data_IF_348535506822
#
_entry.id   IF_348535506822
#
_cell.length_a   1.000
_cell.length_b   1.000
_cell.length_c   1.000
_cell.angle_alpha   90.00
_cell.angle_beta   90.00
_cell.angle_gamma   90.00
#
_symmetry.space_group_name_H-M   'P 1'
#
loop_
_entity.id
_entity.type
_entity.pdbx_description
1 polymer ?
#
# COMPACT_ATOMS: atom_id res chain seq x y z
N UNK A 1 -37.64 -6.23 20.42
CA UNK A 1 -36.64 -7.25 20.55
C UNK A 1 -35.69 -7.00 21.54
N UNK A 2 -35.88 -7.25 22.84
CA UNK A 2 -34.71 -6.86 24.25
C UNK A 2 -33.76 -8.07 24.17
N UNK A 3 -32.59 -6.73 23.88
CA UNK A 3 -30.78 -7.42 23.98
C UNK A 3 -30.96 -7.89 25.25
N UNK A 4 -29.91 -9.11 24.70
CA UNK A 4 -29.85 -9.82 26.25
C UNK A 4 -28.37 -9.54 27.14
N UNK A 5 -28.39 -9.34 28.46
CA UNK A 5 -26.99 -8.53 29.01
C UNK A 5 -26.03 -9.45 28.97
N UNK A 6 -26.06 -10.35 28.67
CA UNK A 6 -25.35 -11.85 28.62
C UNK A 6 -24.00 -11.86 27.89
N UNK A 7 -24.83 -11.42 26.39
CA UNK A 7 -23.62 -11.66 25.16
C UNK A 7 -22.73 -10.39 25.28
N UNK A 8 -22.89 -8.95 25.58
CA UNK A 8 -22.09 -7.60 25.55
C UNK A 8 -20.84 -7.98 26.91
N UNK A 9 -21.31 -8.73 27.36
CA UNK A 9 -19.77 -8.96 29.21
C UNK A 9 -19.17 -9.42 28.48
N UNK A 10 -19.50 -10.78 27.22
CA UNK A 10 -18.78 -11.89 26.91
C UNK A 10 -17.50 -11.06 25.92
N UNK A 11 -18.35 -9.97 24.91
CA UNK A 11 -17.44 -9.55 24.02
C UNK A 11 -16.54 -8.25 24.34
N UNK A 12 -17.04 -7.68 25.64
CA UNK A 12 -16.07 -6.75 26.21
C UNK A 12 -14.67 -7.40 27.01
N UNK A 13 -14.74 -8.69 27.52
CA UNK A 13 -13.85 -9.49 28.17
C UNK A 13 -12.76 -9.72 27.07
N UNK A 14 -13.49 -9.95 25.72
CA UNK A 14 -12.54 -11.24 25.46
C UNK A 14 -11.83 -10.06 24.48
N UNK A 15 -12.21 -8.40 24.22
CA UNK A 15 -11.75 -7.12 23.23
C UNK A 15 -10.48 -6.86 24.60
N UNK A 16 -10.80 -6.93 25.67
CA UNK A 16 -9.34 -6.22 26.62
C UNK A 16 -8.88 -7.38 26.65
N UNK A 17 -8.68 -8.48 26.85
CA UNK A 17 -7.43 -9.50 26.50
C UNK A 17 -6.76 -10.07 25.48
N UNK A 18 -7.26 -9.55 24.05
CA UNK A 18 -6.79 -9.56 22.92
C UNK A 18 -6.32 -8.06 22.98
N UNK A 19 -6.15 -6.96 23.20
CA UNK A 19 -5.40 -5.41 22.94
C UNK A 19 -4.19 -5.87 24.46
N UNK A 20 -4.04 -6.73 25.41
CA UNK A 20 -3.47 -6.98 26.00
C UNK A 20 -2.01 -7.86 25.66
N UNK A 21 -2.19 -8.80 24.44
CA UNK A 21 -1.49 -10.21 24.57
C UNK A 21 -0.73 -10.23 22.87
N UNK A 22 -1.26 -9.05 22.21
CA UNK A 22 -0.39 -8.90 20.80
C UNK A 22 -0.28 -7.64 20.58
N UNK A 23 1.17 -7.25 20.78
CA UNK A 23 2.15 -5.63 20.74
C UNK A 23 2.06 -5.86 18.99
N UNK A 24 2.23 -6.75 18.31
CA UNK A 24 2.57 -6.89 16.94
C UNK A 24 1.08 -6.81 15.92
N UNK A 25 0.10 -6.81 16.35
CA UNK A 25 -0.73 -6.83 15.34
C UNK A 25 -1.66 -5.99 15.56
N UNK A 26 -1.99 -5.29 16.11
CA UNK A 26 -2.32 -4.12 16.58
C UNK A 26 -1.83 -3.13 15.87
N UNK A 27 -0.41 -2.58 15.37
CA UNK A 27 0.28 -1.95 14.81
C UNK A 27 -0.07 -1.66 13.07
N UNK A 28 -0.61 -3.40 12.58
CA UNK A 28 -0.64 -3.36 11.32
C UNK A 28 -1.56 -2.86 10.17
N UNK A 29 -2.90 -2.84 11.58
CA UNK A 29 -4.17 -1.76 10.40
C UNK A 29 -4.58 -0.35 10.46
N UNK A 30 -2.81 -0.01 11.50
CA UNK A 30 -3.25 1.82 11.94
C UNK A 30 -2.10 2.79 10.63
N UNK A 31 -1.52 1.92 9.73
CA UNK A 31 -0.63 2.32 8.84
C UNK A 31 -1.36 2.98 7.44
N UNK A 32 -3.08 2.88 7.24
CA UNK A 32 -3.59 3.16 6.19
C UNK A 32 -3.98 4.73 6.27
N UNK A 33 -2.83 5.72 6.89
CA UNK A 33 -3.31 6.86 6.47
C UNK A 33 -2.62 7.58 5.50
N UNK A 34 -1.79 6.67 4.35
CA UNK A 34 -1.00 6.93 3.46
C UNK A 34 -2.04 7.18 2.19
N UNK A 35 -3.02 6.57 2.35
CA UNK A 35 -4.20 6.78 1.02
C UNK A 35 -5.16 7.42 1.05
N UNK A 36 -4.94 8.94 0.27
CA UNK A 36 -5.69 9.76 0.49
C UNK A 36 -6.91 9.88 -0.89
N UNK A 37 -8.20 9.94 -0.73
CA UNK A 37 -9.33 10.20 -1.82
C UNK A 37 -9.54 11.89 -1.80
N UNK A 38 -8.99 12.30 -3.01
CA UNK A 38 -9.58 13.85 -3.31
C UNK A 38 -11.18 13.91 -4.26
N UNK A 39 -11.14 12.77 -5.09
CA UNK A 39 -12.33 12.89 -6.10
C UNK A 39 -12.19 13.62 -6.90
N UNK A 40 -12.91 14.90 -6.75
CA UNK A 40 -12.95 15.92 -8.32
C UNK A 40 -12.43 17.40 -7.38
N UNK A 41 -12.09 17.03 -6.36
CA UNK A 41 -11.39 18.29 -5.56
C UNK A 41 -9.62 18.50 -5.92
N UNK A 42 -9.50 19.13 -6.91
CA UNK A 42 -7.89 19.17 -7.13
C UNK A 42 -6.97 20.03 -6.02
N UNK A 43 -8.22 20.96 -5.08
CA UNK A 43 -7.16 21.62 -4.84
C UNK A 43 -6.65 21.23 -3.54
N UNK A 44 -7.21 19.75 -2.69
CA UNK A 44 -7.29 19.35 -1.55
C UNK A 44 -6.01 17.97 -2.44
N UNK A 45 -6.13 17.61 -3.09
CA UNK A 45 -4.81 17.18 -3.71
C UNK A 45 -3.44 17.93 -4.25
N UNK A 46 -3.59 18.86 -4.79
CA UNK A 46 -2.27 19.82 -4.49
C UNK A 46 -1.75 20.29 -3.33
N UNK A 47 -2.19 19.88 -2.34
CA UNK A 47 -1.68 20.09 -1.45
C UNK A 47 -0.58 19.01 -0.69
N UNK A 48 -0.44 17.39 -1.54
CA UNK A 48 0.54 16.73 -1.40
C UNK A 48 0.99 16.52 -2.64
N UNK A 49 0.56 17.13 -3.81
CA UNK A 49 1.26 17.02 -5.20
C UNK A 49 1.35 18.40 -5.96
N UNK A 50 2.84 18.87 -6.47
CA UNK A 50 2.79 20.27 -6.51
C UNK A 50 2.04 20.30 -8.24
N UNK A 51 1.37 21.44 -8.52
CA UNK A 51 0.79 21.02 -9.85
C UNK A 51 1.48 20.99 -11.29
N UNK A 52 2.96 21.87 -11.42
CA UNK A 52 3.55 22.09 -12.16
C UNK A 52 4.03 20.78 -12.52
N UNK A 53 3.96 19.41 -11.49
CA UNK A 53 4.39 18.20 -11.86
C UNK A 53 3.57 17.52 -12.62
N UNK A 54 2.52 17.48 -12.74
CA UNK A 54 1.62 17.04 -13.05
C UNK A 54 0.76 17.12 -14.46
N UNK A 55 0.65 16.51 -15.61
CA UNK A 55 -0.01 16.82 -17.10
C UNK A 55 -1.34 17.58 -16.34
N UNK A 56 -1.73 18.58 -17.54
CA UNK A 56 -2.99 18.72 -17.72
C UNK A 56 -4.24 18.53 -17.26
N UNK A 57 -4.22 17.04 -17.76
CA UNK A 57 -5.61 16.48 -17.69
C UNK A 57 -5.65 15.64 -16.40
N UNK A 58 -4.56 15.47 -15.58
CA UNK A 58 -4.82 15.68 -13.91
C UNK A 58 -4.69 17.07 -13.33
N UNK A 59 -5.31 18.36 -13.53
CA UNK A 59 -5.32 19.08 -13.23
C UNK A 59 -3.63 19.92 -12.53
N UNK A 60 -2.77 19.50 -13.37
CA UNK A 60 -1.45 20.02 -13.09
C UNK A 60 -1.33 20.97 -14.25
N UNK A 61 -0.23 21.61 -14.44
CA UNK A 61 0.30 22.93 -15.12
C UNK A 61 1.38 22.30 -16.55
N UNK A 62 1.54 20.67 -16.81
CA UNK A 62 2.40 20.36 -17.37
C UNK A 62 2.18 19.77 -18.47
N UNK A 63 2.38 20.34 -20.05
CA UNK A 63 2.16 20.32 -21.23
C UNK A 63 2.86 18.43 -21.65
N UNK A 64 2.73 17.56 -21.49
CA UNK A 64 2.93 16.47 -22.03
C UNK A 64 2.00 15.54 -22.92
N UNK A 65 2.75 15.37 -24.08
CA UNK A 65 1.76 14.36 -24.78
C UNK A 65 1.55 12.97 -23.85
N UNK A 66 -0.05 12.88 -24.48
CA UNK A 66 -0.83 11.65 -23.86
C UNK A 66 0.02 10.14 -23.97
N UNK A 67 0.81 9.69 -25.23
CA UNK A 67 1.50 8.52 -25.65
C UNK A 67 3.11 8.52 -24.64
N UNK A 68 3.01 8.65 -23.40
CA UNK A 68 4.28 8.27 -22.45
C UNK A 68 4.91 7.04 -22.25
N UNK A 69 3.57 6.13 -23.13
CA UNK A 69 4.05 4.57 -23.02
C UNK A 69 5.21 3.97 -23.33
N UNK A 70 5.52 4.14 -25.04
CA UNK A 70 7.02 3.78 -25.58
C UNK A 70 8.16 4.61 -25.13
N UNK A 71 7.98 5.66 -23.91
CA UNK A 71 9.23 6.88 -23.53
C UNK A 71 9.33 6.14 -22.10
N UNK A 72 8.36 5.72 -21.67
CA UNK A 72 8.27 4.87 -19.96
C UNK A 72 9.13 3.48 -20.49
N UNK A 73 8.63 2.99 -21.58
CA UNK A 73 9.23 1.38 -21.83
C UNK A 73 10.95 1.65 -22.12
N UNK A 74 11.15 2.45 -22.82
CA UNK A 74 12.47 3.06 -22.97
C UNK A 74 13.27 3.32 -21.69
N UNK A 75 12.69 3.71 -20.92
CA UNK A 75 13.25 4.44 -19.68
C UNK A 75 13.10 3.38 -18.38
N UNK A 76 12.56 2.28 -18.87
CA UNK A 76 12.37 0.82 -18.15
C UNK A 76 13.56 0.14 -18.33
N UNK A 77 13.86 0.08 -19.55
CA UNK A 77 14.35 -0.72 -20.28
C UNK A 77 15.93 -0.66 -20.05
N UNK A 78 16.35 0.91 -19.43
CA UNK A 78 17.60 1.25 -19.34
C UNK A 78 17.95 0.53 -18.23
N UNK A 79 17.17 0.37 -17.33
CA UNK A 79 17.75 -0.24 -16.13
C UNK A 79 17.26 -1.51 -15.59
N UNK A 80 17.19 -2.07 -16.97
CA UNK A 80 16.86 -3.91 -17.18
C UNK A 80 18.18 -4.52 -16.74
N UNK A 81 19.24 -4.58 -17.04
CA UNK A 81 20.32 -4.44 -16.55
C UNK A 81 20.40 -4.81 -14.62
N UNK A 82 20.79 -3.43 -14.38
CA UNK A 82 20.55 -3.38 -12.62
C UNK A 82 19.82 -3.85 -12.23
N UNK A 83 18.12 -4.20 -12.47
CA UNK A 83 16.86 -5.16 -11.75
C UNK A 83 17.44 -6.38 -11.49
N UNK A 84 18.14 -7.00 -13.19
CA UNK A 84 18.79 -8.72 -13.05
C UNK A 84 19.59 -8.51 -11.96
N UNK A 85 20.15 -7.96 -12.01
CA UNK A 85 21.87 -7.99 -10.72
C UNK A 85 21.17 -8.18 -9.41
N UNK A 86 20.46 -6.91 -9.19
CA UNK A 86 19.25 -6.88 -7.88
C UNK A 86 18.74 -8.50 -7.84
N UNK A 87 17.83 -8.66 -8.44
CA UNK A 87 17.33 -9.87 -8.56
C UNK A 87 18.44 -11.08 -8.03
N UNK A 88 19.15 -11.12 -8.24
CA UNK A 88 19.83 -12.46 -7.81
C UNK A 88 20.61 -12.29 -6.24
N UNK A 89 20.17 -11.08 -6.08
CA UNK A 89 20.17 -11.12 -4.47
C UNK A 89 18.77 -11.00 -3.49
N UNK A 90 18.12 -11.89 -2.53
CA UNK A 90 17.15 -11.49 -2.15
C UNK A 90 16.88 -13.06 -1.74
N UNK A 91 15.26 -12.92 -1.35
CA UNK A 91 14.92 -14.31 -0.11
C UNK A 91 14.97 -15.75 -1.00
N UNK A 92 15.76 -16.24 -1.20
CA UNK A 92 15.99 -17.74 -1.49
C UNK A 92 14.30 -18.43 -0.96
N UNK A 93 14.66 -18.86 -2.22
CA UNK A 93 12.96 -19.94 -1.95
C UNK A 93 13.61 -21.05 -1.23
N UNK A 94 13.09 -21.46 0.15
CA UNK A 94 13.18 -22.03 0.89
C UNK A 94 12.34 -23.52 0.49
N UNK A 95 13.51 -24.50 0.16
CA UNK A 95 13.06 -25.52 -0.32
C UNK A 95 12.56 -26.26 1.08
N UNK A 96 11.55 -26.63 0.36
CA UNK A 96 11.20 -27.85 1.27
C UNK A 96 11.76 -29.14 1.54
N UNK A 97 12.91 -29.17 2.47
CA UNK A 97 13.12 -30.44 2.32
C UNK A 97 12.07 -31.73 2.97
N UNK A 98 12.02 -32.33 1.73
CA UNK A 98 11.41 -33.45 1.46
C UNK A 98 12.06 -34.53 2.59
N UNK A 99 11.86 -35.22 3.80
CA UNK A 99 12.32 -35.92 4.28
C UNK A 99 11.35 -36.77 4.20
N UNK A 100 12.06 -37.94 2.74
CA UNK A 100 11.28 -39.51 3.00
C UNK A 100 12.21 -40.27 3.35
N UNK A 101 11.30 -40.52 4.56
CA UNK A 101 12.04 -41.71 5.73
C UNK A 101 10.47 -42.78 5.59
#
# INVERSE_FOLDING_TARGET
MQFTPGLAMSIAHWTQHVMQFTPGLAMSIAHWTQVHFHGTDWKSFHTYIVADSLPLRYGGLMDIPENTGPKLHELLCRFKDEFEERNKHGYTKKSKVNNVS
#
